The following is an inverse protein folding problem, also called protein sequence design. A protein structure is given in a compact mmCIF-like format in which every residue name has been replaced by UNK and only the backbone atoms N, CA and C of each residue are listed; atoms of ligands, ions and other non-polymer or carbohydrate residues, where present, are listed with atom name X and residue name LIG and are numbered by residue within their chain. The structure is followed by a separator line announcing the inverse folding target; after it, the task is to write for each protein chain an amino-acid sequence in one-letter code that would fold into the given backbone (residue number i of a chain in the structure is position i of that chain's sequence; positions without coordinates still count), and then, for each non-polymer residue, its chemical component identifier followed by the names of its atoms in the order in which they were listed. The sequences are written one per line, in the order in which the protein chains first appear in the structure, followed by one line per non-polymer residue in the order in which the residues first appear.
data_IF_313050727443
#
_entry.id   IF_313050727443
#
_cell.length_a   1.000
_cell.length_b   1.000
_cell.length_c   1.000
_cell.angle_alpha   90.00
_cell.angle_beta   90.00
_cell.angle_gamma   90.00
#
_symmetry.space_group_name_H-M   'P 1'
#
loop_
_entity.id
_entity.type
_entity.pdbx_description
1 polymer ?
#
# COMPACT_ATOMS: atom_id res chain seq x y z
N UNK A 1 0.39 -41.26 0.16
CA UNK A 1 -0.37 -41.11 -0.56
C UNK A 1 -2.16 -40.67 0.06
N UNK A 2 -1.76 -39.16 -0.81
CA UNK A 2 -3.23 -38.16 -0.19
C UNK A 2 -2.51 -36.41 -0.59
N UNK A 3 -1.92 -36.49 -1.35
CA UNK A 3 -1.95 -34.79 -2.05
C UNK A 3 -3.19 -34.19 -1.79
N UNK A 4 -3.61 -32.96 -1.50
CA UNK A 4 -4.81 -32.24 -1.07
C UNK A 4 -4.34 -30.55 -1.50
N UNK A 5 -4.26 -30.07 -2.00
CA UNK A 5 -3.71 -28.66 -2.34
C UNK A 5 -4.30 -27.56 -1.42
N UNK A 6 -3.53 -27.16 -0.84
CA UNK A 6 -3.22 -25.53 -0.27
C UNK A 6 -3.81 -24.65 -1.11
N UNK A 7 -5.16 -24.37 -1.34
CA UNK A 7 -5.69 -23.16 -2.16
C UNK A 7 -5.82 -21.87 -1.13
N UNK A 8 -5.36 -20.93 -1.69
CA UNK A 8 -5.57 -19.33 -0.73
C UNK A 8 -6.94 -18.29 -1.18
N UNK A 9 -7.11 -17.99 -0.11
CA UNK A 9 -8.85 -17.07 -0.09
C UNK A 9 -7.92 -16.17 0.23
N UNK A 10 -7.82 -15.40 -0.43
CA UNK A 10 -7.60 -13.97 -0.50
C UNK A 10 -7.26 -13.00 -2.03
N UNK A 11 -7.50 -13.62 -2.91
CA UNK A 11 -7.86 -13.09 -4.37
C UNK A 11 -9.24 -13.45 -4.91
N UNK A 12 -10.21 -14.50 -4.17
CA UNK A 12 -11.43 -14.97 -4.67
C UNK A 12 -12.36 -13.47 -5.17
N UNK A 13 -12.06 -12.43 -4.77
CA UNK A 13 -13.18 -11.59 -4.53
C UNK A 13 -12.92 -9.89 -5.17
N UNK A 14 -11.56 -9.95 -6.35
CA UNK A 14 -11.30 -8.87 -7.36
C UNK A 14 -12.32 -8.92 -8.76
N UNK A 15 -12.98 -7.20 -8.67
CA UNK A 15 -13.51 -7.58 -10.09
C UNK A 15 -12.78 -8.23 -11.35
N UNK A 16 -13.27 -9.64 -12.37
CA UNK A 16 -12.34 -9.87 -13.44
C UNK A 16 -13.07 -8.73 -14.20
N UNK A 17 -11.44 -8.96 -15.08
CA UNK A 17 -11.42 -8.44 -16.61
C UNK A 17 -11.22 -9.30 -17.67
N UNK A 18 -11.98 -9.50 -18.63
CA UNK A 18 -11.66 -10.71 -19.46
C UNK A 18 -11.21 -9.68 -20.99
N UNK A 19 -10.09 -9.89 -21.78
CA UNK A 19 -9.68 -9.22 -22.61
C UNK A 19 -9.16 -10.52 -23.77
N UNK A 20 -10.62 -9.87 -24.55
CA UNK A 20 -11.08 -11.28 -25.59
C UNK A 20 -11.14 -10.46 -26.79
N UNK A 21 -10.77 -11.33 -28.33
CA UNK A 21 -10.56 -10.95 -29.41
C UNK A 21 -9.29 -12.20 -30.51
N UNK A 22 -9.19 -11.54 -31.44
CA UNK A 22 -8.91 -12.76 -32.44
C UNK A 22 -7.12 -12.27 -32.46
N UNK A 23 -6.30 -13.80 -32.85
CA UNK A 23 -4.80 -13.90 -32.52
C UNK A 23 -4.22 -12.54 -33.54
N UNK A 24 -3.13 -11.88 -32.43
CA UNK A 24 -2.50 -11.02 -33.93
C UNK A 24 -3.21 -9.29 -32.97
N UNK A 25 -3.83 -9.26 -32.85
CA UNK A 25 -4.83 -7.91 -32.95
C UNK A 25 -4.18 -7.05 -31.65
N UNK A 26 -3.42 -7.49 -30.88
CA UNK A 26 -2.26 -6.57 -29.64
C UNK A 26 -2.68 -6.59 -28.55
N UNK A 27 -3.64 -7.94 -28.11
CA UNK A 27 -4.14 -8.10 -26.52
C UNK A 27 -2.84 -8.31 -25.55
N UNK A 28 -2.26 -8.72 -25.67
CA UNK A 28 -0.86 -9.11 -24.62
C UNK A 28 -0.16 -7.77 -24.44
N UNK A 29 -0.09 -6.93 -25.73
CA UNK A 29 0.56 -5.50 -25.49
C UNK A 29 -0.11 -5.01 -25.15
N UNK A 30 -1.29 -4.74 -24.80
CA UNK A 30 -2.41 -3.99 -24.37
C UNK A 30 -2.23 -4.58 -22.77
N UNK A 31 -2.96 -5.49 -22.61
CA UNK A 31 -2.68 -6.34 -20.87
C UNK A 31 -1.34 -5.76 -20.21
N UNK A 32 -0.20 -5.96 -21.26
CA UNK A 32 1.40 -5.54 -20.46
C UNK A 32 1.17 -3.88 -20.43
N UNK A 33 0.84 -3.09 -21.31
CA UNK A 33 0.13 -2.05 -20.79
C UNK A 33 -0.39 -1.63 -19.27
N UNK A 34 -1.48 -2.23 -19.50
CA UNK A 34 -2.01 -1.86 -18.54
C UNK A 34 -1.86 -2.24 -16.86
N UNK A 35 -1.17 -3.44 -16.93
CA UNK A 35 -0.45 -3.90 -15.56
C UNK A 35 0.86 -2.90 -15.71
N UNK A 36 1.56 -2.50 -16.66
CA UNK A 36 3.08 -2.05 -16.15
C UNK A 36 2.34 0.01 -15.79
N UNK A 37 1.43 0.35 -15.65
CA UNK A 37 1.23 1.87 -15.60
C UNK A 37 1.41 2.13 -13.87
N UNK A 38 2.28 1.22 -13.04
CA UNK A 38 2.77 1.34 -12.01
C UNK A 38 2.79 -0.29 -11.39
N UNK A 39 4.02 -0.70 -11.36
CA UNK A 39 4.57 -1.30 -10.48
C UNK A 39 3.72 -2.48 -9.35
N UNK A 40 2.80 -3.27 -10.09
CA UNK A 40 1.85 -4.11 -9.86
C UNK A 40 3.21 -5.79 -9.89
N UNK A 41 3.27 -5.78 -8.17
CA UNK A 41 3.96 -7.62 -8.09
C UNK A 41 3.66 -8.22 -8.79
N UNK A 42 3.79 -8.62 -9.62
CA UNK A 42 3.59 -10.15 -10.72
C UNK A 42 3.94 -12.02 -10.01
N UNK A 43 2.69 -11.73 -8.96
CA UNK A 43 2.77 -13.09 -8.23
C UNK A 43 2.86 -14.06 -9.25
N UNK A 44 3.81 -14.71 -9.56
CA UNK A 44 3.98 -15.83 -10.81
C UNK A 44 3.39 -16.90 -9.37
N UNK A 45 2.20 -17.39 -9.45
CA UNK A 45 1.83 -18.77 -8.59
C UNK A 45 2.37 -20.12 -9.17
N UNK A 46 3.02 -20.61 -8.31
CA UNK A 46 3.47 -22.08 -8.79
C UNK A 46 2.32 -23.17 -9.02
N UNK A 47 1.80 -23.90 -9.92
CA UNK A 47 1.01 -25.05 -9.77
C UNK A 47 -0.39 -24.99 -10.40
N UNK A 48 -0.98 -23.61 -11.24
CA UNK A 48 -1.94 -24.31 -12.18
C UNK A 48 -1.59 -24.52 -13.35
N UNK A 49 -2.44 -24.93 -14.05
CA UNK A 49 -2.17 -25.88 -15.42
C UNK A 49 -2.11 -24.80 -16.62
N UNK A 50 -1.05 -25.02 -17.33
CA UNK A 50 -0.61 -24.41 -18.36
C UNK A 50 -1.04 -23.19 -19.29
N UNK A 51 -1.97 -22.86 -18.97
CA UNK A 51 -3.28 -22.31 -20.05
C UNK A 51 -3.77 -20.92 -19.51
N UNK A 52 -3.42 -20.22 -18.71
CA UNK A 52 -4.20 -18.55 -18.20
C UNK A 52 -3.02 -18.09 -17.30
N UNK A 53 -2.44 -17.00 -17.86
CA UNK A 53 -2.32 -15.81 -17.03
C UNK A 53 -3.26 -14.83 -16.46
N UNK A 54 -3.32 -14.62 -15.16
CA UNK A 54 -4.15 -13.71 -14.39
C UNK A 54 -3.59 -12.45 -13.62
N UNK A 55 -3.68 -11.26 -14.12
CA UNK A 55 -2.74 -10.35 -13.35
C UNK A 55 -3.37 -9.28 -12.70
N UNK A 56 -3.01 -9.04 -11.92
CA UNK A 56 -3.45 -8.37 -10.81
C UNK A 56 -2.81 -6.15 -11.26
N UNK A 57 -4.06 -5.53 -12.04
CA UNK A 57 -3.77 -4.45 -12.44
C UNK A 57 -4.68 -3.42 -11.30
N UNK A 58 -4.17 -1.85 -11.29
CA UNK A 58 -4.84 -0.98 -10.46
C UNK A 58 -5.17 0.36 -11.71
N UNK A 59 -6.03 1.23 -11.20
CA UNK A 59 -6.52 2.17 -11.85
C UNK A 59 -6.91 3.50 -10.86
N UNK A 60 -6.54 3.99 -10.55
CA UNK A 60 -7.23 5.22 -9.94
C UNK A 60 -7.24 4.59 -8.42
N UNK A 61 -6.80 3.91 -7.63
CA UNK A 61 -7.02 3.10 -6.69
C UNK A 61 -7.84 2.21 -6.57
N UNK A 62 -8.58 1.46 -8.02
CA UNK A 62 -8.97 0.57 -8.07
C UNK A 62 -8.63 -0.59 -8.92
N UNK A 63 -8.36 -1.85 -7.59
CA UNK A 63 -7.54 -2.99 -8.22
C UNK A 63 -8.74 -3.90 -9.11
N UNK A 64 -8.41 -4.87 -9.92
CA UNK A 64 -8.86 -5.91 -10.84
C UNK A 64 -7.93 -6.68 -11.38
N UNK A 65 -8.52 -7.86 -11.45
CA UNK A 65 -7.90 -8.80 -12.14
C UNK A 65 -8.28 -8.80 -13.70
N UNK A 66 -7.31 -8.67 -14.40
CA UNK A 66 -7.00 -9.00 -15.64
C UNK A 66 -6.78 -10.23 -16.31
N UNK A 67 -7.78 -10.93 -16.87
CA UNK A 67 -7.65 -12.49 -17.80
C UNK A 67 -7.51 -12.23 -19.54
N UNK A 68 -6.42 -12.96 -19.60
CA UNK A 68 -6.17 -12.58 -21.36
C UNK A 68 -6.61 -13.96 -21.53
N UNK A 69 -7.32 -14.07 -22.24
CA UNK A 69 -8.72 -15.26 -23.04
C UNK A 69 -7.77 -16.22 -24.12
N UNK A 70 -6.29 -15.59 -24.71
CA UNK A 70 -6.52 -15.79 -25.83
C UNK A 70 -4.63 -15.95 -25.98
N UNK A 71 -3.73 -16.53 -24.97
CA UNK A 71 -2.18 -16.65 -25.19
C UNK A 71 -1.92 -17.39 -24.40
N UNK A 72 -1.36 -18.20 -24.30
CA UNK A 72 0.35 -18.88 -25.06
C UNK A 72 -0.15 -20.35 -25.70
N UNK A 73 0.28 -20.11 -26.74
CA UNK A 73 0.31 -21.78 -27.36
C UNK A 73 -1.00 -22.05 -28.56
N UNK A 74 -1.16 -21.49 -29.48
CA UNK A 74 -1.92 -21.85 -30.46
C UNK A 74 -1.75 -23.23 -30.88
N UNK A 75 -2.14 -24.30 -30.78
CA UNK A 75 -2.09 -25.55 -31.43
C UNK A 75 -3.53 -25.86 -32.57
N UNK A 76 -3.02 -26.23 -33.35
CA UNK A 76 -3.85 -26.46 -34.58
C UNK A 76 -5.30 -27.34 -34.31
N UNK A 77 -6.61 -26.42 -33.90
CA UNK A 77 -7.55 -27.05 -34.28
C UNK A 77 -8.91 -26.17 -34.24
N UNK A 78 -9.64 -25.99 -35.37
CA UNK A 78 -10.55 -24.56 -35.79
C UNK A 78 -10.55 -23.43 -35.05
N UNK A 79 -9.97 -22.42 -35.41
CA UNK A 79 -9.62 -21.63 -34.70
C UNK A 79 -10.68 -20.75 -34.41
N UNK A 80 -11.88 -20.82 -35.77
CA UNK A 80 -13.15 -19.85 -35.15
C UNK A 80 -14.56 -20.41 -34.12
N UNK A 81 -13.84 -21.84 -33.49
CA UNK A 81 -14.51 -22.38 -32.45
C UNK A 81 -13.88 -22.07 -31.02
N UNK A 82 -12.66 -21.95 -31.19
CA UNK A 82 -11.71 -21.31 -29.87
C UNK A 82 -12.30 -19.98 -29.52
N UNK A 83 -12.02 -19.26 -30.50
CA UNK A 83 -12.47 -17.58 -30.29
C UNK A 83 -13.98 -17.89 -29.78
N UNK A 84 -14.81 -18.24 -30.40
CA UNK A 84 -16.09 -18.82 -29.51
C UNK A 84 -16.45 -19.00 -28.46
N UNK A 85 -15.53 -19.71 -27.92
CA UNK A 85 -15.37 -20.65 -26.78
C UNK A 85 -14.64 -19.53 -25.45
N UNK A 86 -13.89 -18.65 -26.07
CA UNK A 86 -13.21 -17.80 -25.38
C UNK A 86 -14.29 -16.91 -24.79
N UNK A 87 -15.12 -15.99 -25.68
CA UNK A 87 -16.21 -15.36 -25.73
C UNK A 87 -17.06 -15.43 -24.98
N UNK A 88 -17.70 -16.66 -24.89
CA UNK A 88 -19.00 -17.20 -24.13
C UNK A 88 -18.08 -17.47 -22.21
N UNK A 89 -17.19 -17.63 -22.32
CA UNK A 89 -16.23 -17.92 -21.05
C UNK A 89 -15.69 -16.52 -20.19
N UNK A 90 -15.57 -15.65 -21.23
CA UNK A 90 -15.29 -13.95 -20.72
C UNK A 90 -16.76 -13.90 -20.29
N UNK A 91 -18.13 -13.91 -21.07
CA UNK A 91 -19.30 -13.79 -20.45
C UNK A 91 -19.71 -14.60 -19.27
N UNK A 92 -18.99 -15.64 -18.69
CA UNK A 92 -19.67 -15.94 -17.57
C UNK A 92 -18.22 -15.41 -16.22
N UNK A 93 -17.39 -15.24 -16.91
CA UNK A 93 -16.15 -15.35 -15.87
C UNK A 93 -16.15 -13.68 -15.39
N UNK A 94 -16.55 -12.99 -16.37
CA UNK A 94 -15.67 -11.61 -16.44
C UNK A 94 -16.72 -10.55 -15.65
N UNK A 95 -16.70 -9.50 -14.90
CA UNK A 95 -17.47 -8.57 -14.73
C UNK A 95 -17.35 -7.20 -16.05
N UNK A 96 -16.18 -7.18 -16.72
CA UNK A 96 -16.01 -6.64 -18.08
C UNK A 96 -15.43 -7.09 -18.36
N UNK A 97 -15.55 -6.87 -20.10
CA UNK A 97 -14.86 -7.44 -20.94
C UNK A 97 -14.43 -6.59 -22.03
N UNK A 98 -13.20 -6.56 -22.41
CA UNK A 98 -12.52 -5.68 -23.56
C UNK A 98 -12.45 -6.26 -24.58
N UNK A 99 -13.46 -6.55 -25.72
CA UNK A 99 -13.33 -6.91 -27.11
C UNK A 99 -11.90 -6.05 -27.89
N UNK A 100 -10.72 -6.61 -28.42
CA UNK A 100 -9.85 -6.21 -28.91
C UNK A 100 -9.64 -6.46 -30.16
N UNK A 101 -10.00 -5.31 -31.41
CA UNK A 101 -9.90 -5.79 -32.72
C UNK A 101 -8.74 -4.65 -33.09
N UNK A 102 -8.39 -5.16 -34.42
CA UNK A 102 -7.25 -4.00 -34.69
C UNK A 102 -7.39 -3.35 -35.89
N UNK A 103 -7.40 -1.72 -35.32
CA UNK A 103 -8.08 -0.71 -36.45
C UNK A 103 -7.70 -0.92 -37.57
N UNK A 104 -6.20 -1.24 -37.97
CA UNK A 104 -5.45 -1.44 -39.33
C UNK A 104 -6.28 -2.38 -39.87
N UNK A 105 -6.75 -3.59 -39.92
CA UNK A 105 -7.54 -4.26 -40.66
C UNK A 105 -8.97 -4.15 -40.22
N UNK A 106 -9.55 -3.63 -39.55
CA UNK A 106 -10.80 -2.77 -39.55
C UNK A 106 -11.42 -4.66 -39.26
N UNK A 107 -13.03 -4.79 -39.47
CA UNK A 107 -13.74 -5.75 -38.52
C UNK A 107 -13.85 -7.03 -39.66
N UNK A 108 -13.36 -7.97 -38.70
CA UNK A 108 -13.00 -9.05 -39.61
C UNK A 108 -14.80 -10.27 -39.21
N UNK A 109 -14.80 -11.36 -40.30
CA UNK A 109 -16.10 -12.06 -40.01
C UNK A 109 -16.02 -12.76 -39.28
N UNK A 110 -14.81 -13.47 -38.09
CA UNK A 110 -14.40 -13.58 -36.96
C UNK A 110 -14.84 -12.80 -35.72
N UNK A 111 -14.73 -11.45 -35.70
CA UNK A 111 -14.38 -10.40 -34.94
C UNK A 111 -16.18 -9.95 -34.49
N UNK A 112 -17.50 -10.32 -36.16
CA UNK A 112 -18.54 -10.35 -36.13
C UNK A 112 -18.90 -11.19 -35.82
N UNK A 113 -18.84 -12.79 -35.69
CA UNK A 113 -18.95 -13.50 -34.50
C UNK A 113 -18.68 -13.82 -33.36
N UNK A 114 -17.48 -13.22 -32.53
CA UNK A 114 -17.44 -12.54 -31.41
C UNK A 114 -18.32 -11.79 -31.08
N UNK A 115 -18.48 -10.70 -31.56
CA UNK A 115 -19.35 -9.37 -31.26
C UNK A 115 -21.00 -9.93 -31.52
N UNK A 116 -21.49 -10.77 -32.16
CA UNK A 116 -22.36 -11.31 -31.41
C UNK A 116 -22.93 -12.33 -30.82
N UNK A 117 -21.96 -13.07 -29.95
CA UNK A 117 -22.02 -13.68 -29.00
C UNK A 117 -21.64 -12.46 -28.10
N UNK A 118 -20.66 -11.95 -28.00
CA UNK A 118 -20.89 -10.86 -27.03
C UNK A 118 -21.73 -9.54 -26.49
N UNK A 119 -22.91 -9.68 -27.80
CA UNK A 119 -24.29 -8.75 -27.68
C UNK A 119 -24.90 -9.50 -26.46
N UNK A 120 -25.29 -10.89 -26.81
CA UNK A 120 -26.11 -11.23 -25.60
C UNK A 120 -25.67 -11.30 -23.90
N UNK A 121 -24.17 -10.59 -23.80
CA UNK A 121 -23.81 -10.11 -22.43
C UNK A 121 -24.94 -9.68 -21.76
N UNK A 122 -24.91 -9.50 -20.52
CA UNK A 122 -25.44 -8.89 -19.70
C UNK A 122 -24.10 -7.99 -18.81
N UNK A 123 -23.10 -7.92 -19.35
CA UNK A 123 -21.96 -7.34 -18.34
C UNK A 123 -21.48 -6.44 -19.82
N UNK A 124 -20.80 -5.54 -18.98
CA UNK A 124 -20.51 -4.47 -20.02
C UNK A 124 -19.02 -4.83 -20.82
N UNK A 125 -19.15 -4.37 -22.10
CA UNK A 125 -18.43 -4.99 -23.15
C UNK A 125 -17.73 -3.67 -23.54
N UNK A 126 -16.68 -3.41 -23.49
CA UNK A 126 -15.92 -2.29 -24.44
C UNK A 126 -15.18 -2.60 -25.65
N UNK A 127 -15.59 -1.87 -26.75
CA UNK A 127 -14.74 -2.25 -28.39
C UNK A 127 -13.63 -1.21 -28.35
N UNK A 128 -12.46 -2.06 -28.25
CA UNK A 128 -11.06 -1.72 -28.67
C UNK A 128 -10.47 -1.88 -29.69
N UNK A 129 -10.74 -0.36 -30.34
CA UNK A 129 -9.92 -0.28 -31.61
C UNK A 129 -8.32 -0.15 -31.06
N UNK A 130 -7.62 -1.23 -31.79
CA UNK A 130 -6.10 -1.24 -31.29
C UNK A 130 -5.34 -0.89 -32.23
N UNK A 131 -3.86 -0.19 -32.14
CA UNK A 131 -3.14 0.13 -33.07
C UNK A 131 -2.96 1.17 -34.16
N UNK A 132 -4.06 2.22 -33.39
CA UNK A 132 -4.25 3.85 -34.07
C UNK A 132 -3.50 4.50 -33.23
N UNK A 133 -1.91 4.68 -33.86
CA UNK A 133 -1.11 5.29 -33.74
C UNK A 133 -0.78 6.40 -34.59
N UNK A 134 -1.98 6.99 -35.69
CA UNK A 134 -2.19 8.43 -36.07
C UNK A 134 -3.37 8.57 -36.52
N UNK A 135 -3.93 10.21 -36.74
CA UNK A 135 -4.91 10.37 -36.40
C UNK A 135 -5.64 10.12 -37.69
N UNK A 136 -5.31 9.47 -39.23
CA UNK A 136 -5.51 8.95 -40.18
C UNK A 136 -6.53 8.01 -40.16
N UNK A 137 -6.00 7.25 -39.03
CA UNK A 137 -6.67 5.87 -38.53
C UNK A 137 -7.73 5.91 -37.33
N UNK A 138 -8.05 7.14 -37.16
CA UNK A 138 -9.26 7.50 -36.17
C UNK A 138 -10.56 7.49 -36.69
N UNK A 139 -10.55 7.65 -38.27
CA UNK A 139 -11.43 8.14 -39.45
C UNK A 139 -12.15 6.09 -39.59
N UNK A 140 -10.93 5.44 -39.72
CA UNK A 140 -10.89 4.02 -40.09
C UNK A 140 -11.79 3.10 -39.25
N UNK A 141 -11.26 3.60 -37.65
CA UNK A 141 -11.80 3.14 -36.76
C UNK A 141 -13.45 2.99 -36.30
N UNK A 142 -13.90 4.67 -37.03
CA UNK A 142 -15.61 4.23 -36.66
C UNK A 142 -16.70 3.19 -37.57
N UNK A 143 -15.58 2.20 -38.48
CA UNK A 143 -16.06 1.49 -39.42
C UNK A 143 -16.70 0.17 -38.42
N UNK A 144 -15.40 0.43 -36.64
CA UNK A 144 -16.12 -1.29 -36.42
C UNK A 144 -17.19 -0.64 -35.63
N UNK A 145 -18.16 0.75 -35.41
CA UNK A 145 -19.24 0.62 -34.31
C UNK A 145 -19.89 -0.62 -35.60
N UNK A 146 -19.99 -0.80 -36.29
CA UNK A 146 -20.88 -1.91 -37.13
C UNK A 146 -20.46 -3.16 -36.47
N UNK A 147 -19.70 -3.46 -35.42
CA UNK A 147 -19.82 -4.43 -34.59
C UNK A 147 -21.17 -4.37 -33.22
N UNK A 148 -21.26 -3.55 -33.43
CA UNK A 148 -23.16 -3.58 -32.57
C UNK A 148 -22.81 -3.65 -31.12
N UNK A 149 -21.24 -3.21 -30.88
CA UNK A 149 -21.08 -3.11 -29.27
C UNK A 149 -20.55 -1.29 -28.71
N UNK A 150 -21.19 -0.36 -29.10
CA UNK A 150 -20.91 0.62 -28.68
C UNK A 150 -19.55 1.45 -29.82
N UNK A 151 -19.21 2.50 -29.13
CA UNK A 151 -18.14 3.58 -29.49
C UNK A 151 -17.47 2.95 -29.78
N UNK A 152 -16.36 2.62 -30.55
CA UNK A 152 -14.48 2.02 -30.18
C UNK A 152 -13.62 2.86 -29.29
N UNK A 153 -12.79 2.27 -28.21
CA UNK A 153 -12.31 3.48 -27.41
C UNK A 153 -11.15 3.11 -28.83
N UNK A 154 -10.29 4.22 -29.30
CA UNK A 154 -8.99 4.24 -30.10
C UNK A 154 -7.84 4.17 -29.09
N UNK A 155 -7.10 2.84 -29.02
CA UNK A 155 -6.05 2.69 -28.36
C UNK A 155 -4.77 2.64 -29.28
N UNK A 156 -3.56 3.14 -29.03
CA UNK A 156 -2.21 2.44 -29.25
C UNK A 156 -1.58 1.59 -28.05
N UNK A 157 -1.83 0.39 -28.03
CA UNK A 157 -1.46 -0.23 -26.41
C UNK A 157 0.53 -0.30 -27.02
N UNK A 158 0.78 0.21 -28.24
CA UNK A 158 2.08 0.42 -27.85
C UNK A 158 2.82 1.46 -27.79
N UNK A 159 1.95 2.75 -28.22
CA UNK A 159 2.70 3.90 -28.03
C UNK A 159 2.15 4.88 -26.49
N UNK A 160 0.94 4.42 -26.64
CA UNK A 160 0.46 4.73 -25.23
C UNK A 160 -1.00 5.42 -25.09
N UNK A 161 -1.51 5.88 -26.21
CA UNK A 161 -2.70 7.17 -26.54
C UNK A 161 -3.66 5.81 -26.53
N UNK A 162 -4.95 6.74 -25.57
CA UNK A 162 -6.18 6.55 -25.48
C UNK A 162 -6.46 5.55 -24.31
N UNK A 163 -4.99 5.30 -23.80
CA UNK A 163 -4.96 3.81 -22.62
C UNK A 163 -5.94 4.35 -21.22
N UNK A 164 -5.56 5.87 -21.36
CA UNK A 164 -6.17 6.13 -19.93
C UNK A 164 -7.55 6.31 -19.73
N UNK A 165 -8.60 7.14 -20.98
CA UNK A 165 -10.24 7.01 -21.40
C UNK A 165 -10.44 5.60 -21.40
N UNK A 166 -9.52 4.77 -22.12
CA UNK A 166 -10.09 3.17 -21.37
C UNK A 166 -10.28 2.54 -20.23
N UNK A 167 -8.99 3.28 -19.52
CA UNK A 167 -8.60 2.62 -18.10
C UNK A 167 -10.24 3.34 -17.18
N UNK A 168 -10.41 4.54 -17.16
CA UNK A 168 -11.50 5.49 -17.04
C UNK A 168 -12.63 4.71 -16.75
N UNK A 169 -13.01 4.53 -18.31
CA UNK A 169 -14.34 3.64 -18.64
C UNK A 169 -14.26 2.63 -18.10
N UNK A 170 -13.07 1.45 -18.15
CA UNK A 170 -13.35 0.13 -17.84
C UNK A 170 -13.56 -0.05 -15.93
N UNK A 171 -12.98 0.98 -15.58
CA UNK A 171 -13.35 1.01 -13.65
C UNK A 171 -14.42 1.50 -13.75
N UNK A 172 -15.19 2.46 -14.12
CA UNK A 172 -16.70 2.80 -14.05
C UNK A 172 -17.68 1.69 -14.95
N UNK A 173 -17.12 0.90 -15.63
CA UNK A 173 -17.91 -0.52 -15.65
C UNK A 173 -17.83 -1.77 -14.83
N UNK A 174 -16.60 -1.83 -14.10
CA UNK A 174 -16.46 -2.46 -12.97
C UNK A 174 -17.59 -2.69 -11.65
N UNK A 175 -18.45 -3.59 -11.27
CA UNK A 175 -18.90 -3.80 -10.20
C UNK A 175 -18.32 -2.99 -8.98
N UNK A 176 -19.45 -2.18 -8.58
CA UNK A 176 -19.42 -1.43 -7.48
C UNK A 176 -18.51 -2.02 -6.13
N UNK A 177 -17.71 -1.81 -5.51
CA UNK A 177 -16.80 -2.44 -4.44
C UNK A 177 -18.08 -2.69 -3.54
N UNK A 178 -18.44 -4.14 -3.02
CA UNK A 178 -19.29 -4.43 -2.32
C UNK A 178 -18.65 -3.22 -0.91
N UNK A 179 -19.56 -2.51 -0.53
CA UNK A 179 -19.01 -1.55 0.44
C UNK A 179 -18.45 -2.17 1.87
N UNK A 180 -17.09 -2.03 1.36
CA UNK A 180 -16.68 -2.64 2.91
C UNK A 180 -17.40 -1.82 4.22
N UNK A 181 -18.21 -2.82 5.12
CA UNK A 181 -19.24 -2.61 5.84
C UNK A 181 -18.81 -0.99 6.04
N UNK A 182 -19.63 -0.20 5.95
CA UNK A 182 -19.72 1.31 5.71
C UNK A 182 -18.38 2.05 6.82
N UNK A 183 -17.42 2.17 6.59
CA UNK A 183 -16.64 2.90 7.28
C UNK A 183 -17.08 3.76 8.21
N UNK A 184 -17.66 3.30 9.85
CA UNK A 184 -18.12 4.19 10.77
C UNK A 184 -17.95 5.49 10.02
N UNK A 185 -19.43 6.01 10.16
CA UNK A 185 -19.27 7.36 10.26
C UNK A 185 -18.66 8.21 11.39
N UNK A 186 -17.49 8.43 11.47
CA UNK A 186 -16.35 8.83 13.41
C UNK A 186 -15.24 8.89 12.63
N UNK A 187 -14.27 9.68 13.11
CA UNK A 187 -12.59 8.66 12.94
C UNK A 187 -12.10 7.94 13.19
N UNK A 188 -11.47 6.63 12.70
CA UNK A 188 -11.52 5.38 12.57
C UNK A 188 -10.01 5.76 14.19
N UNK A 189 -10.35 4.51 14.76
CA UNK A 189 -9.65 4.39 15.99
C UNK A 189 -7.87 4.57 15.29
N UNK A 190 -7.34 5.45 16.61
CA UNK A 190 -5.70 5.61 15.30
C UNK A 190 -5.00 4.12 16.05
N UNK A 191 -4.59 3.39 14.84
CA UNK A 191 -3.86 1.96 14.85
C UNK A 191 -2.63 1.67 15.08
N UNK A 192 -2.28 0.51 15.83
CA UNK A 192 -1.24 0.38 16.83
C UNK A 192 -0.39 -0.98 16.10
N UNK A 193 0.45 -1.16 15.55
CA UNK A 193 1.25 -2.34 15.52
C UNK A 193 2.47 -2.23 16.94
N UNK A 194 2.39 -3.51 17.71
CA UNK A 194 3.20 -4.79 18.15
C UNK A 194 4.34 -4.71 17.39
N UNK A 195 5.55 -4.00 17.41
CA UNK A 195 6.78 -4.90 16.76
C UNK A 195 7.82 -5.02 17.47
N UNK A 196 8.65 -6.34 16.87
CA UNK A 196 9.85 -6.60 17.72
C UNK A 196 10.27 -8.02 17.42
N UNK A 197 11.58 -8.40 18.10
CA UNK A 197 12.01 -9.45 17.54
C UNK A 197 11.42 -10.86 18.11
N UNK A 198 11.54 -11.84 18.38
CA UNK A 198 11.03 -13.10 19.21
C UNK A 198 11.29 -12.81 20.56
N UNK A 199 10.15 -13.33 21.25
CA UNK A 199 10.68 -13.18 23.04
C UNK A 199 10.80 -12.05 23.88
N UNK A 200 10.80 -11.15 22.89
CA UNK A 200 11.05 -9.64 23.42
C UNK A 200 9.97 -9.12 24.49
N UNK A 201 9.11 -9.73 24.32
CA UNK A 201 7.54 -9.93 25.12
C UNK A 201 6.34 -8.54 24.78
N UNK A 202 6.28 -8.90 23.58
CA UNK A 202 5.01 -8.43 22.83
C UNK A 202 3.59 -8.75 23.63
N UNK A 203 3.14 -10.52 23.18
CA UNK A 203 2.19 -10.96 24.02
C UNK A 203 2.06 -10.68 25.41
N UNK A 204 3.12 -10.52 25.85
CA UNK A 204 2.82 -10.05 27.03
C UNK A 204 2.44 -8.25 27.58
N UNK A 205 2.88 -7.95 26.81
CA UNK A 205 2.63 -6.54 26.62
C UNK A 205 1.22 -6.01 26.31
N UNK A 206 0.94 -6.76 25.21
CA UNK A 206 -0.21 -6.56 24.26
C UNK A 206 -1.45 -7.04 25.53
N UNK A 207 -1.28 -8.43 25.70
CA UNK A 207 -2.32 -8.71 27.24
C UNK A 207 -2.64 -7.75 28.47
N UNK A 208 -1.10 -7.58 28.72
CA UNK A 208 -1.38 -6.55 30.32
C UNK A 208 -2.16 -5.36 29.30
N UNK A 209 -1.28 -4.32 28.33
CA UNK A 209 -1.85 -3.12 28.02
C UNK A 209 -3.94 -3.34 28.05
N UNK A 210 -4.32 -4.48 27.23
CA UNK A 210 -5.67 -4.69 27.44
C UNK A 210 -6.44 -4.76 28.45
N UNK A 211 -5.63 -5.91 29.25
CA UNK A 211 -5.91 -6.38 30.70
C UNK A 211 -5.77 -5.64 32.09
N UNK A 212 -4.66 -4.63 31.96
CA UNK A 212 -4.82 -3.27 33.07
C UNK A 212 -5.71 -2.15 33.12
N UNK A 213 -6.34 -2.19 32.41
CA UNK A 213 -7.78 -1.06 32.14
C UNK A 213 -8.87 -1.39 31.50
N UNK A 214 -9.71 -0.72 32.05
CA UNK A 214 -10.93 -0.78 31.20
C UNK A 214 -11.77 -1.28 30.60
N UNK A 215 -10.85 -1.29 29.48
CA UNK A 215 -10.85 -1.39 28.36
C UNK A 215 -12.15 -2.90 27.69
N UNK A 216 -13.50 -2.34 27.13
CA UNK A 216 -14.22 -3.39 26.54
C UNK A 216 -13.29 -4.05 24.83
N UNK A 217 -13.45 -5.44 24.88
CA UNK A 217 -12.30 -5.85 23.86
C UNK A 217 -13.22 -5.85 22.58
N UNK A 218 -13.13 -5.47 21.73
CA UNK A 218 -14.42 -5.50 20.52
C UNK A 218 -13.30 -6.49 19.37
N UNK A 219 -13.55 -7.43 18.76
CA UNK A 219 -12.29 -7.95 17.70
C UNK A 219 -13.44 -7.79 16.37
N UNK A 220 -12.19 -7.08 15.45
CA UNK A 220 -12.76 -7.12 14.19
C UNK A 220 -12.39 -8.01 13.35
N UNK A 221 -13.15 -8.87 12.07
CA UNK A 221 -12.52 -9.45 10.79
C UNK A 221 -11.70 -9.11 9.91
N UNK A 222 -10.42 -8.96 10.12
CA UNK A 222 -9.85 -8.24 9.27
C UNK A 222 -9.76 -9.05 7.46
N UNK A 223 -10.01 -7.97 6.50
CA UNK A 223 -9.65 -8.61 5.39
C UNK A 223 -8.95 -8.93 4.74
N UNK A 224 -8.22 -10.07 5.40
CA UNK A 224 -7.33 -10.99 4.43
C UNK A 224 -7.13 -12.34 5.58
N UNK A 225 -7.68 -13.01 5.26
CA UNK A 225 -7.47 -14.54 5.91
C UNK A 225 -7.11 -15.01 7.51
N UNK A 226 -6.44 -13.88 7.87
CA UNK A 226 -6.34 -14.60 9.37
C UNK A 226 -6.01 -13.20 10.57
N UNK A 227 -5.97 -12.09 10.08
CA UNK A 227 -5.62 -10.73 11.31
C UNK A 227 -6.69 -10.66 12.12
N UNK A 228 -7.09 -10.84 13.04
CA UNK A 228 -8.00 -10.47 13.83
C UNK A 228 -7.31 -9.28 14.43
N UNK A 229 -8.13 -7.84 14.14
CA UNK A 229 -7.53 -6.77 14.82
C UNK A 229 -8.96 -6.27 16.19
N UNK A 230 -8.21 -5.71 17.54
CA UNK A 230 -8.29 -5.52 18.59
C UNK A 230 -8.32 -4.04 19.02
N UNK A 231 -10.17 -3.43 18.71
CA UNK A 231 -10.13 -2.38 19.52
C UNK A 231 -10.21 -2.18 20.76
N UNK A 232 -9.49 -1.42 21.55
CA UNK A 232 -9.51 -1.52 22.76
C UNK A 232 -9.78 0.08 23.37
N UNK A 233 -11.23 0.41 24.29
CA UNK A 233 -11.85 1.26 24.73
C UNK A 233 -11.06 2.11 26.02
N UNK A 234 -10.54 2.60 25.89
CA UNK A 234 -9.52 3.55 26.81
C UNK A 234 -10.26 4.86 27.28
N UNK A 235 -10.03 5.35 28.48
CA UNK A 235 -10.68 6.50 28.84
C UNK A 235 -10.79 7.75 28.02
N UNK A 236 -9.44 7.61 26.97
CA UNK A 236 -9.22 8.49 26.28
C UNK A 236 -9.45 8.53 24.93
N UNK A 237 -10.92 7.35 24.72
CA UNK A 237 -10.94 7.15 23.37
C UNK A 237 -10.60 5.54 22.86
N UNK A 238 -11.09 5.18 21.49
CA UNK A 238 -10.68 4.02 21.21
C UNK A 238 -9.56 4.13 20.29
N UNK A 239 -8.33 2.56 20.87
CA UNK A 239 -7.44 2.36 20.09
C UNK A 239 -7.47 1.08 19.36
N UNK A 240 -6.79 0.83 18.07
CA UNK A 240 -7.31 -0.57 17.20
C UNK A 240 -5.88 -1.01 16.95
N UNK A 241 -5.33 -2.24 17.86
CA UNK A 241 -4.37 -3.09 18.01
C UNK A 241 -4.25 -3.96 16.23
N UNK A 242 -3.48 -3.42 15.36
CA UNK A 242 -3.38 -4.36 14.09
C UNK A 242 -2.80 -5.85 14.61
N UNK A 243 -3.04 -6.73 13.70
CA UNK A 243 -2.50 -8.09 13.80
C UNK A 243 -2.40 -8.76 15.14
N UNK A 244 -3.24 -8.35 15.85
CA UNK A 244 -3.45 -9.23 17.30
C UNK A 244 -3.51 -11.04 17.56
N UNK A 245 -3.68 -10.97 16.05
CA UNK A 245 -3.98 -12.70 16.21
C UNK A 245 -2.40 -13.63 16.59
N UNK A 246 -1.62 -12.96 15.87
CA UNK A 246 -0.26 -13.83 16.24
C UNK A 246 -0.09 -13.52 17.81
N UNK A 247 -0.17 -12.36 18.19
CA UNK A 247 -0.31 -12.30 20.18
C UNK A 247 -0.72 -12.90 20.77
N UNK A 248 -2.07 -13.35 20.31
CA UNK A 248 -2.94 -14.36 21.40
C UNK A 248 -3.00 -15.31 21.09
N UNK A 249 -2.23 -16.13 19.90
CA UNK A 249 -2.57 -17.45 19.51
C UNK A 249 -0.95 -18.24 20.26
N UNK A 250 0.13 -16.83 20.05
CA UNK A 250 1.69 -17.40 20.99
C UNK A 250 1.67 -17.90 22.07
N UNK A 251 0.59 -17.66 22.83
CA UNK A 251 0.34 -18.39 24.31
C UNK A 251 0.32 -19.67 24.22
N UNK A 252 0.29 -20.73 23.06
CA UNK A 252 -0.35 -21.80 22.78
C UNK A 252 0.26 -23.25 22.13
N UNK A 253 1.38 -22.45 20.79
CA UNK A 253 1.64 -22.98 19.78
C UNK A 253 2.96 -22.54 19.02
N UNK A 254 4.26 -23.28 19.12
CA UNK A 254 5.15 -23.15 18.09
C UNK A 254 4.98 -23.16 16.66
N UNK A 255 5.00 -22.19 16.34
CA UNK A 255 4.89 -21.60 14.55
C UNK A 255 6.34 -21.79 13.69
N UNK A 256 6.31 -22.21 12.73
CA UNK A 256 7.69 -22.65 12.42
C UNK A 256 8.21 -21.18 11.41
N UNK A 257 9.55 -20.96 11.50
CA UNK A 257 10.05 -19.86 10.55
C UNK A 257 9.93 -18.27 11.41
N UNK A 258 11.31 -17.65 11.23
CA UNK A 258 11.09 -16.62 12.16
C UNK A 258 10.97 -15.14 10.34
N UNK A 259 10.89 -15.95 9.20
CA UNK A 259 10.73 -15.34 7.91
C UNK A 259 9.28 -14.62 8.19
N UNK A 260 8.04 -15.68 8.10
CA UNK A 260 7.15 -15.01 8.41
C UNK A 260 6.46 -14.23 9.33
N UNK A 261 7.52 -14.59 10.60
CA UNK A 261 6.78 -13.54 11.44
C UNK A 261 7.87 -11.96 11.03
N UNK A 262 8.49 -11.93 10.78
CA UNK A 262 8.77 -10.64 9.99
C UNK A 262 8.04 -9.89 9.04
N UNK A 263 7.66 -10.38 8.11
CA UNK A 263 6.73 -10.17 6.57
C UNK A 263 5.49 -9.93 7.54
N UNK A 264 4.92 -10.60 8.19
CA UNK A 264 3.85 -9.70 9.38
C UNK A 264 3.70 -8.75 9.78
N UNK A 265 4.95 -8.62 10.68
CA UNK A 265 5.26 -7.35 11.51
C UNK A 265 5.34 -6.15 10.39
N UNK A 266 5.95 -6.60 9.51
CA UNK A 266 6.22 -5.90 8.17
C UNK A 266 4.43 -4.75 7.55
N UNK A 267 3.76 -6.17 7.16
CA UNK A 267 2.62 -5.20 6.77
C UNK A 267 1.69 -5.15 8.00
N UNK A 268 1.76 -5.10 8.88
CA UNK A 268 1.17 -4.75 10.18
C UNK A 268 1.50 -3.20 10.26
N UNK A 269 3.26 -2.89 10.40
CA UNK A 269 3.46 -1.71 10.40
C UNK A 269 2.64 -0.63 9.09
N UNK A 270 2.44 -1.41 7.81
CA UNK A 270 2.04 -0.39 6.73
C UNK A 270 0.59 -0.40 6.77
N UNK A 271 -0.16 -0.78 7.92
CA UNK A 271 -1.40 -0.63 8.45
C UNK A 271 -1.79 0.20 9.04
N UNK A 272 -0.77 0.67 10.07
CA UNK A 272 -0.66 0.97 11.43
C UNK A 272 -0.04 2.67 11.72
N UNK A 273 -0.61 3.33 11.81
CA UNK A 273 -0.66 5.08 12.48
C UNK A 273 0.82 4.81 13.21
N UNK A 274 0.69 4.01 14.20
CA UNK A 274 1.78 4.20 15.17
C UNK A 274 2.26 2.66 15.44
N UNK A 275 3.74 2.65 15.70
CA UNK A 275 4.28 0.78 16.15
C UNK A 275 4.92 0.90 17.09
N UNK A 276 4.74 0.04 18.50
CA UNK A 276 5.23 0.06 19.71
C UNK A 276 6.62 -0.86 19.37
N UNK A 277 7.78 -0.54 19.08
CA UNK A 277 8.73 -1.07 18.83
C UNK A 277 9.02 -1.65 20.07
N UNK A 278 8.94 -2.98 20.45
CA UNK A 278 9.37 -3.61 21.58
C UNK A 278 10.99 -4.23 21.71
N UNK A 279 11.57 -3.84 22.95
CA UNK A 279 13.28 -4.14 22.48
C UNK A 279 13.66 -5.13 24.07
N UNK A 280 14.09 -6.19 24.00
CA UNK A 280 14.56 -6.52 25.11
C UNK A 280 15.66 -5.88 25.81
N UNK A 281 15.06 -5.20 27.17
CA UNK A 281 16.20 -4.32 27.66
C UNK A 281 17.59 -5.42 28.49
N UNK A 282 17.13 -6.71 28.32
CA UNK A 282 18.15 -7.34 29.40
C UNK A 282 19.52 -8.07 28.09
N UNK A 283 19.15 -7.95 26.50
CA UNK A 283 19.62 -7.88 25.40
C UNK A 283 20.74 -7.01 24.86
N UNK A 284 19.61 -5.34 25.17
CA UNK A 284 20.01 -4.34 24.46
C UNK A 284 19.48 -4.50 22.90
N UNK A 285 19.83 -3.57 22.02
CA UNK A 285 19.76 -2.89 20.97
C UNK A 285 20.25 -3.79 19.79
N UNK A 286 19.65 -4.94 19.23
CA UNK A 286 20.40 -6.00 18.26
C UNK A 286 20.30 -5.05 17.14
N UNK A 287 21.35 -5.58 15.75
CA UNK A 287 20.88 -5.01 14.31
C UNK A 287 19.75 -5.61 13.76
N UNK A 288 18.79 -6.41 14.30
CA UNK A 288 17.48 -7.06 13.58
C UNK A 288 16.75 -5.83 14.50
N UNK A 289 16.45 -5.39 15.74
CA UNK A 289 15.98 -4.34 16.41
C UNK A 289 15.81 -2.92 15.44
N UNK A 290 17.56 -2.78 15.05
CA UNK A 290 17.71 -1.29 14.59
C UNK A 290 17.17 -1.67 12.69
N UNK A 291 16.94 -2.86 12.25
CA UNK A 291 16.86 -3.00 10.56
C UNK A 291 14.61 -2.91 10.69
N UNK A 292 14.42 -3.09 11.60
CA UNK A 292 13.01 -2.94 11.82
C UNK A 292 12.82 -1.29 12.33
N UNK A 293 13.40 -0.73 13.23
CA UNK A 293 13.06 0.69 13.34
C UNK A 293 13.76 1.42 11.99
N UNK A 294 14.65 0.75 11.28
CA UNK A 294 14.26 1.74 9.92
C UNK A 294 13.30 1.62 9.10
N UNK A 295 12.72 0.23 9.03
CA UNK A 295 12.15 0.14 8.17
C UNK A 295 10.68 0.66 8.70
N UNK A 296 10.30 0.81 10.35
CA UNK A 296 9.30 1.23 9.93
C UNK A 296 8.91 3.22 10.13
N UNK A 297 10.34 3.62 10.14
CA UNK A 297 10.73 4.88 9.51
C UNK A 297 10.23 5.40 8.66
N UNK A 298 10.79 4.37 7.27
CA UNK A 298 10.73 4.41 5.99
C UNK A 298 8.84 4.44 5.86
N UNK A 299 8.46 3.46 6.49
CA UNK A 299 7.22 3.49 6.30
C UNK A 299 6.01 5.04 6.47
N UNK A 300 7.05 5.61 7.39
CA UNK A 300 6.33 7.03 8.00
C UNK A 300 5.62 6.79 9.30
N UNK A 301 5.57 5.65 9.99
CA UNK A 301 4.65 5.52 10.87
C UNK A 301 5.47 5.98 12.14
N UNK A 302 4.38 6.81 13.40
CA UNK A 302 4.56 7.26 14.61
C UNK A 302 5.71 5.91 15.37
N UNK A 303 6.51 6.08 15.62
CA UNK A 303 7.95 5.21 16.43
C UNK A 303 7.64 5.71 18.07
N UNK A 304 6.96 4.38 18.99
CA UNK A 304 7.20 4.90 20.68
C UNK A 304 8.12 3.39 20.77
N UNK A 305 9.68 3.45 21.23
CA UNK A 305 10.51 2.61 21.84
C UNK A 305 9.59 1.96 22.95
N UNK A 306 9.81 0.88 23.02
CA UNK A 306 9.73 0.17 24.31
C UNK A 306 10.90 -0.83 24.64
N UNK A 307 11.56 -0.48 25.83
CA UNK A 307 12.41 -1.14 26.25
C UNK A 307 11.77 -1.72 27.67
N UNK A 308 11.85 -3.14 27.15
CA UNK A 308 10.56 -4.06 27.90
C UNK A 308 12.13 -4.94 28.85
N UNK A 309 10.96 -5.72 30.03
CA UNK A 309 11.77 -6.35 31.31
C UNK A 309 13.12 -5.52 31.61
N UNK A 310 12.85 -4.24 31.80
CA UNK A 310 13.70 -3.09 32.38
C UNK A 310 13.73 -3.56 34.14
N UNK A 311 12.80 -4.37 34.33
CA UNK A 311 13.43 -4.67 35.86
C UNK A 311 14.31 -5.87 35.76
N UNK A 312 14.58 -6.54 35.10
CA UNK A 312 15.87 -7.90 35.21
C UNK A 312 17.04 -6.82 34.54
N UNK A 313 17.07 -5.46 34.06
CA UNK A 313 18.49 -4.84 33.80
C UNK A 313 19.23 -4.95 35.21
N UNK A 314 20.56 -5.05 35.47
CA UNK A 314 21.25 -4.72 36.43
C UNK A 314 21.88 -3.37 36.60
N UNK A 315 21.79 -2.65 37.59
CA UNK A 315 21.80 -1.04 37.44
C UNK A 315 23.23 -0.74 37.32
N UNK A 316 24.50 -1.27 37.10
CA UNK A 316 25.63 -1.19 36.39
C UNK A 316 25.13 -1.07 35.35
N UNK A 317 24.56 -1.91 34.73
CA UNK A 317 24.26 -2.31 33.01
C UNK A 317 23.44 -0.86 32.39
N UNK A 318 22.51 -0.40 33.32
CA UNK A 318 21.41 0.49 32.52
C UNK A 318 21.90 1.52 31.98
N UNK A 319 23.55 2.20 32.58
CA UNK A 319 23.78 3.00 30.92
C UNK A 319 24.49 3.02 29.65
N UNK A 320 25.14 1.48 29.67
CA UNK A 320 25.36 0.70 28.52
C UNK A 320 23.91 0.52 27.89
N UNK A 321 22.70 0.29 28.21
CA UNK A 321 21.60 0.22 27.71
C UNK A 321 21.56 1.58 26.56
N UNK A 322 21.71 2.65 27.67
CA UNK A 322 21.13 3.71 27.24
C UNK A 322 22.06 4.39 26.45
N UNK A 323 23.23 4.19 25.97
CA UNK A 323 24.40 4.29 25.32
C UNK A 323 23.75 3.05 23.99
N UNK A 324 23.57 2.04 23.96
CA UNK A 324 23.17 1.32 22.91
C UNK A 324 22.10 1.71 22.30
N UNK A 325 21.14 2.38 22.73
CA UNK A 325 19.70 2.84 22.20
C UNK A 325 20.09 4.18 21.57
N UNK A 326 21.15 4.94 21.99
CA UNK A 326 21.38 6.34 21.53
C UNK A 326 22.17 5.95 20.20
N UNK A 327 22.79 5.28 19.98
CA UNK A 327 24.19 4.87 19.28
C UNK A 327 23.30 4.04 18.12
N UNK A 328 22.00 3.18 18.34
CA UNK A 328 21.76 1.88 17.13
C UNK A 328 20.48 2.89 16.29
N UNK A 329 19.54 3.87 17.58
CA UNK A 329 18.28 4.41 17.29
C UNK A 329 18.51 6.08 17.17
N UNK A 330 19.77 6.61 17.29
CA UNK A 330 19.67 7.64 17.33
C UNK A 330 18.89 8.49 16.60
N UNK A 331 18.57 7.83 15.09
CA UNK A 331 17.95 8.03 14.32
C UNK A 331 16.61 8.82 14.19
N UNK A 332 16.35 7.85 15.28
CA UNK A 332 14.74 7.93 15.99
C UNK A 332 15.18 9.12 16.78
N UNK A 333 15.60 10.18 17.05
CA UNK A 333 15.95 11.20 18.34
C UNK A 333 14.48 11.84 18.32
N UNK A 334 13.46 11.67 17.71
CA UNK A 334 12.11 12.33 18.25
C UNK A 334 11.07 11.30 18.32
N UNK A 335 11.39 10.00 18.71
CA UNK A 335 10.62 8.40 19.31
C UNK A 335 10.93 8.83 20.79
N UNK A 336 9.69 8.75 21.77
CA UNK A 336 9.73 7.87 23.32
C UNK A 336 10.38 7.22 23.29
N UNK A 337 11.28 7.02 24.03
CA UNK A 337 11.56 5.41 24.78
C UNK A 337 11.31 5.06 26.05
N UNK A 338 10.64 4.43 26.29
CA UNK A 338 9.95 4.08 27.57
C UNK A 338 10.59 2.63 28.36
N UNK A 339 10.79 2.54 29.55
CA UNK A 339 11.63 1.80 30.28
C UNK A 339 10.35 0.61 30.98
N UNK A 340 10.27 -0.26 30.96
CA UNK A 340 8.84 -0.83 31.02
C UNK A 340 8.97 -2.55 31.58
N UNK A 341 8.21 -2.86 32.10
CA UNK A 341 7.95 -4.45 32.46
C UNK A 341 6.79 -4.95 31.91
N UNK A 342 6.84 -5.35 31.00
CA UNK A 342 4.94 -6.20 31.23
C UNK A 342 4.94 -7.09 32.29
N UNK A 343 5.87 -7.86 32.38
CA UNK A 343 5.57 -9.15 33.30
C UNK A 343 4.82 -8.22 34.65
N UNK A 344 5.64 -7.12 35.11
CA UNK A 344 4.90 -6.91 36.33
C UNK A 344 4.44 -5.63 35.99
N UNK A 345 4.06 -5.14 34.84
CA UNK A 345 3.16 -3.77 34.84
C UNK A 345 3.80 -2.77 35.33
N UNK A 346 5.37 -2.69 35.70
CA UNK A 346 6.03 -1.29 35.96
C UNK A 346 6.14 -0.44 34.70
N UNK A 347 5.67 0.73 35.18
CA UNK A 347 5.49 1.97 33.89
C UNK A 347 4.75 1.71 32.56
N UNK A 348 3.81 0.51 32.65
CA UNK A 348 3.11 0.16 31.44
C UNK A 348 1.69 1.90 31.25
N UNK A 349 1.81 2.39 32.24
CA UNK A 349 0.86 3.68 32.24
C UNK A 349 1.55 4.71 31.42
N UNK A 350 2.83 5.08 31.34
CA UNK A 350 2.92 5.69 30.20
C UNK A 350 3.08 5.55 28.65
N UNK A 351 2.82 3.86 28.08
CA UNK A 351 2.35 3.87 26.93
C UNK A 351 1.36 4.53 26.42
N UNK A 352 0.38 4.49 26.67
CA UNK A 352 -1.00 5.35 26.47
C UNK A 352 -0.57 6.69 26.22
N UNK A 353 -0.34 7.45 27.30
CA UNK A 353 0.17 9.04 27.17
C UNK A 353 1.15 9.29 25.70
N UNK A 354 1.87 8.30 25.51
CA UNK A 354 3.18 8.65 24.68
C UNK A 354 2.20 8.24 22.74
N UNK A 355 0.97 7.39 23.51
CA UNK A 355 0.29 6.79 21.75
C UNK A 355 -0.31 7.81 21.65
N UNK A 356 -0.98 8.64 22.48
CA UNK A 356 -1.76 9.84 22.32
C UNK A 356 -0.94 10.91 22.13
N UNK A 357 0.22 11.18 22.25
CA UNK A 357 0.91 12.99 21.83
C UNK A 357 1.40 12.21 20.45
N UNK A 358 1.45 10.82 20.44
CA UNK A 358 1.73 10.63 19.04
C UNK A 358 0.74 10.47 17.48
N UNK A 359 -1.13 10.36 18.37
CA UNK A 359 -1.86 10.69 17.79
C UNK A 359 -2.44 11.88 17.50
N UNK A 360 -2.22 13.02 18.56
CA UNK A 360 -2.53 14.51 18.42
C UNK A 360 -1.05 14.66 17.48
N UNK A 361 -0.21 14.36 17.40
CA UNK A 361 1.02 15.01 16.51
C UNK A 361 0.66 14.42 15.00
N UNK A 362 0.22 13.44 15.15
CA UNK A 362 -0.24 12.92 13.87
C UNK A 362 -1.29 13.70 12.49
N UNK A 363 -2.29 14.29 13.71
CA UNK A 363 -3.52 15.02 13.06
C UNK A 363 -3.05 16.89 12.80
N UNK A 364 -1.58 17.13 13.42
CA UNK A 364 -1.75 18.44 12.98
C UNK A 364 -1.96 19.03 11.86
N UNK A 365 -2.43 19.95 11.61
CA UNK A 365 -2.78 20.89 10.24
C UNK A 365 -2.07 22.53 10.58
N UNK A 366 -0.79 22.09 9.98
CA UNK A 366 0.00 23.50 9.74
C UNK A 366 -0.14 24.43 9.04
N UNK A 367 -0.60 25.97 9.49
CA UNK A 367 -0.78 26.99 8.69
C UNK A 367 -0.05 27.31 7.55
N UNK A 368 -0.02 27.54 6.61
CA UNK A 368 1.05 27.87 5.29
C UNK A 368 1.64 29.11 5.44
N UNK A 369 0.64 29.52 6.00
CA UNK A 369 1.76 30.97 5.85
C UNK A 369 3.05 30.76 7.43
N UNK A 370 2.67 30.53 8.28
CA UNK A 370 3.49 30.18 9.35
C UNK A 370 4.64 29.28 8.69
N UNK A 371 4.35 27.84 8.20
CA UNK A 371 5.36 27.49 7.60
C UNK A 371 6.22 27.84 6.63
N UNK A 372 5.96 28.84 5.98
CA UNK A 372 6.84 29.60 5.17
C UNK A 372 7.38 30.33 5.70
N UNK A 373 6.95 30.76 6.98
CA UNK A 373 7.79 31.74 7.87
C UNK A 373 9.30 31.23 8.42
N UNK A 374 8.85 29.49 8.87
CA UNK A 374 9.52 29.20 9.53
C UNK A 374 10.84 28.26 8.51
N UNK A 375 10.67 27.94 7.48
CA UNK A 375 11.89 27.95 6.34
C UNK A 375 12.12 28.87 5.71
N UNK A 376 11.50 30.08 5.42
CA UNK A 376 12.85 31.38 5.34
C UNK A 376 13.66 31.85 6.36
N UNK A 377 13.28 31.90 7.83
CA UNK A 377 13.61 31.93 9.14
C UNK A 377 15.29 30.58 9.02
N UNK A 378 15.21 29.35 9.04
CA UNK A 378 15.76 28.66 9.15
C UNK A 378 16.53 28.60 7.78
N UNK A 379 16.72 28.80 6.59
CA UNK A 379 17.37 29.21 5.24
C UNK A 379 18.30 30.45 5.26
N UNK A 380 17.57 31.50 6.14
CA UNK A 380 18.62 32.51 6.73
C UNK A 380 20.21 32.24 7.71
N UNK A 381 19.22 31.12 9.07
CA UNK A 381 19.77 31.34 10.01
C UNK A 381 21.51 29.78 9.25
N UNK A 382 20.49 29.15 8.63
CA UNK A 382 21.60 28.09 8.32
C UNK A 382 21.45 28.04 6.48
N UNK A 383 22.05 28.38 5.67
CA UNK A 383 21.87 28.60 4.25
C UNK A 383 22.20 27.21 3.61
N UNK A 384 21.64 26.67 3.01
CA UNK A 384 21.60 25.19 2.07
C UNK A 384 23.53 25.68 1.53
N UNK A 385 23.74 24.17 1.72
CA UNK A 385 25.00 24.16 0.83
C UNK A 385 25.20 24.40 -0.56
N UNK A 386 26.26 24.78 -1.22
CA UNK A 386 26.04 25.27 -2.69
C UNK A 386 26.22 23.77 -3.52
N UNK A 387 25.74 23.96 -4.48
CA UNK A 387 25.54 22.63 -5.32
C UNK A 387 25.80 22.91 -6.73
N UNK A 388 26.77 22.84 -7.38
CA UNK A 388 28.04 23.08 -8.76
C UNK A 388 27.32 24.68 -8.96
N UNK A 389 28.05 25.17 -7.95
CA UNK A 389 27.82 26.86 -8.11
C UNK A 389 26.70 27.58 -7.93
N UNK A 390 25.75 27.15 -7.69
CA UNK A 390 24.23 27.43 -7.31
C UNK A 390 23.80 27.04 -5.85
N UNK A 391 23.46 27.36 -5.02
CA UNK A 391 22.75 27.37 -3.76
C UNK A 391 20.88 26.83 -3.76
N UNK A 392 20.68 25.84 -3.98
CA UNK A 392 19.49 25.48 -3.90
C UNK A 392 18.46 26.66 -2.66
N UNK A 393 17.19 26.86 -3.14
CA UNK A 393 16.50 27.23 -2.34
C UNK A 393 15.05 27.23 -2.48
N UNK A 394 14.43 26.99 -0.86
CA UNK A 394 12.90 26.52 -1.18
C UNK A 394 12.20 27.52 -1.37
N UNK A 395 11.61 27.95 -1.97
CA UNK A 395 11.01 28.84 -2.41
C UNK A 395 9.78 29.16 -2.02
N UNK A 396 8.73 28.34 -1.89
CA UNK A 396 7.83 27.65 -0.86
C UNK A 396 7.40 26.86 -0.24
N UNK A 397 6.39 26.14 0.50
CA UNK A 397 6.11 25.27 1.08
C UNK A 397 4.99 24.84 1.56
N UNK A 398 3.91 23.73 1.66
CA UNK A 398 2.87 23.74 1.64
C UNK A 398 2.58 21.97 2.66
N UNK A 399 1.83 22.17 3.53
CA UNK A 399 1.32 20.72 3.88
C UNK A 399 0.49 20.30 2.89
N UNK A 400 0.80 18.92 2.28
CA UNK A 400 -0.28 18.65 0.96
C UNK A 400 -0.83 16.86 2.03
N UNK A 401 -0.90 16.74 2.94
CA UNK A 401 -1.36 15.90 4.08
C UNK A 401 -1.58 15.25 5.29
N UNK A 402 -2.18 15.37 5.89
CA UNK A 402 -2.14 15.56 7.77
C UNK A 402 -1.51 13.97 8.24
N UNK A 403 -2.17 13.23 7.38
CA UNK A 403 -1.67 11.60 8.06
C UNK A 403 -0.76 10.96 7.41
N UNK A 404 0.20 10.60 7.69
CA UNK A 404 0.88 11.25 8.43
C UNK A 404 1.54 13.01 8.06
N UNK A 405 2.20 13.92 8.59
CA UNK A 405 2.36 14.90 8.50
C UNK A 405 2.94 15.37 7.05
N UNK A 406 2.54 15.70 5.74
CA UNK A 406 3.62 15.84 5.09
C UNK A 406 3.98 16.86 4.02
N UNK A 407 5.08 17.23 4.12
CA UNK A 407 5.12 19.14 3.65
C UNK A 407 5.48 18.75 2.21
N UNK A 408 5.21 19.52 1.18
CA UNK A 408 5.84 19.39 -0.26
C UNK A 408 6.66 20.98 0.09
N UNK A 409 8.33 20.91 -0.39
CA UNK A 409 9.08 22.10 -0.22
C UNK A 409 9.35 21.90 -1.78
N UNK A 410 8.87 23.43 -2.17
CA UNK A 410 9.28 23.31 -4.10
C UNK A 410 10.26 24.78 -3.83
N UNK A 411 11.47 23.97 -4.37
CA UNK A 411 12.92 24.47 -4.20
C UNK A 411 13.51 24.24 -5.53
N UNK A 412 14.25 25.40 -5.75
CA UNK A 412 14.63 26.34 -6.96
C UNK A 412 15.75 24.42 -8.02
N UNK A 413 16.26 23.91 -6.92
CA UNK A 413 16.91 22.60 -7.48
C UNK A 413 16.63 21.64 -5.79
N UNK A 414 16.81 20.13 -6.31
CA UNK A 414 17.36 19.23 -5.30
C UNK A 414 18.07 19.75 -3.71
N UNK A 415 17.57 19.58 -2.48
CA UNK A 415 18.48 19.54 -1.46
C UNK A 415 18.92 18.54 -0.74
N UNK A 416 20.23 18.69 -0.55
CA UNK A 416 20.91 17.14 0.23
C UNK A 416 20.39 16.85 1.33
N UNK A 417 20.19 15.77 1.53
CA UNK A 417 19.61 14.69 2.99
C UNK A 417 19.92 15.62 3.89
N UNK A 418 21.46 15.32 4.20
CA UNK A 418 21.39 16.40 5.49
C UNK A 418 21.05 17.19 5.62
N UNK A 419 20.19 18.00 4.63
CA UNK A 419 19.76 19.60 4.66
C UNK A 419 18.53 19.49 5.05
N UNK A 420 17.84 18.37 4.34
CA UNK A 420 16.16 18.09 4.45
C UNK A 420 15.85 17.78 5.94
N UNK A 421 17.06 17.11 6.37
CA UNK A 421 17.24 16.67 7.91
C UNK A 421 16.94 17.53 9.03
N UNK A 422 17.84 18.99 8.54
CA UNK A 422 17.59 20.07 8.80
C UNK A 422 16.73 20.87 9.21
N UNK A 423 15.69 21.06 7.89
CA UNK A 423 14.21 21.59 7.58
C UNK A 423 13.29 20.90 8.56
N UNK A 424 13.28 19.85 8.47
CA UNK A 424 12.76 19.05 9.48
C UNK A 424 12.51 18.59 10.86
N UNK A 425 13.68 19.04 11.37
CA UNK A 425 13.81 19.23 13.10
C UNK A 425 13.59 20.36 13.12
N UNK A 426 13.72 21.47 12.28
CA UNK A 426 13.33 22.95 12.22
C UNK A 426 11.70 23.20 12.21
N UNK A 427 11.27 22.28 11.57
CA UNK A 427 9.36 21.88 11.42
C UNK A 427 9.06 21.51 12.52
N UNK A 428 9.37 20.58 12.62
CA UNK A 428 9.50 19.55 14.16
C UNK A 428 9.28 20.39 15.91
N UNK A 429 10.19 20.86 15.90
CA UNK A 429 10.66 21.82 16.23
C UNK A 429 9.65 23.18 17.22
N UNK A 430 9.31 23.36 16.01
CA UNK A 430 8.33 24.65 15.91
C UNK A 430 7.09 24.54 15.95
N UNK A 431 6.44 23.40 15.53
CA UNK A 431 5.03 22.74 15.47
C UNK A 431 4.86 21.94 16.32
N UNK A 432 5.75 21.58 17.04
CA UNK A 432 5.74 20.06 18.46
C UNK A 432 5.08 18.84 17.81
N UNK A 433 5.84 18.80 16.42
CA UNK A 433 5.24 17.82 16.11
C UNK A 433 5.76 16.24 16.53
N UNK A 434 6.31 16.47 18.07
CA UNK A 434 6.22 15.15 18.93
C UNK A 434 6.61 14.10 18.55
N UNK A 435 6.41 12.95 18.58
CA UNK A 435 7.38 11.76 17.59
C UNK A 435 6.60 11.21 16.33
N UNK A 436 5.76 11.69 15.84
CA UNK A 436 5.07 11.16 14.50
C UNK A 436 6.18 11.81 13.49
N UNK A 437 6.04 11.24 12.48
CA UNK A 437 7.02 11.32 10.91
C UNK A 437 6.65 12.33 10.63
N UNK A 438 7.82 12.78 10.13
CA UNK A 438 7.33 14.26 8.98
C UNK A 438 7.82 13.56 7.44
N UNK A 439 6.98 13.42 6.65
CA UNK A 439 7.37 13.19 5.16
C UNK A 439 7.78 14.35 4.32
N UNK A 440 9.00 14.92 4.41
CA UNK A 440 9.57 15.66 3.55
C UNK A 440 9.48 15.32 2.21
N UNK A 441 8.99 16.06 1.05
CA UNK A 441 8.91 15.72 -0.62
C UNK A 441 9.34 17.22 -1.04
N UNK A 442 10.22 17.05 -2.00
CA UNK A 442 10.97 17.92 -2.91
C UNK A 442 10.34 18.34 -4.28
N UNK A 443 9.47 19.11 -4.66
CA UNK A 443 9.07 19.30 -6.03
C UNK A 443 10.15 20.91 -6.57
N UNK A 444 10.85 20.40 -8.05
CA UNK A 444 11.10 21.28 -8.70
C UNK A 444 10.49 22.06 -8.95
N UNK A 445 10.40 23.41 -9.60
CA UNK A 445 9.13 24.00 -10.16
C UNK A 445 9.63 23.87 -11.45
N UNK A 446 10.55 23.16 -12.08
CA UNK A 446 10.44 23.15 -13.53
C UNK A 446 9.64 21.72 -14.31
N UNK A 447 9.06 21.45 -13.41
CA UNK A 447 8.15 19.44 -13.59
C UNK A 447 6.84 19.91 -13.21
#
# INVERSE_FOLDING_TARGET
MRDAASGTVGDAALPVVAVVGRPNVGKSTLVNRIVGKREAIVEERPGVTRDRKELVAEWIGRRFRIVDTGGWIATSEALAKQVSEQAERAMREADVILMVVDATVGATEEDGQVARILQRSQKPVLLVANKVDDQRREADAWALTRLGLGEPHLVSAIHGRGSGDLLDELVAGLPREPKAPEEPEGPQPFSIAIVGRPNVGKSTLFNRLVGDERSVVHDLPGTTRDTIDTIVETDEGPLRFVDTAGMRRRSKVDEPTEYYSVVRALQAVDRSDAALLVIDATEGVSHQDQRLAERIDAAGTAIVVVLNKWDLVPTERRPQVQIDVADRLGFLGYAPVLKVSALSGRNLKHILPALRDAETAYHVRVPTAELNRVIRDAQQRHPPPVDRKHRPRVLYATQGATDPPTFTLFATRSLPPTYLRYLERRIREHFDLGPTPIKLRVRRRND
#
